data_IF_551247271074
#
_entry.id   IF_551247271074
#
_cell.length_a   1.000
_cell.length_b   1.000
_cell.length_c   1.000
_cell.angle_alpha   90.00
_cell.angle_beta   90.00
_cell.angle_gamma   90.00
#
_symmetry.space_group_name_H-M   'P 1'
#
loop_
_entity.id
_entity.type
_entity.pdbx_description
1 polymer ?
#
# COMPACT_ATOMS: atom_id res chain seq x y z
N UNK A 1 -1.64 -12.94 4.95
CA UNK A 1 -2.55 -13.57 6.11
C UNK A 1 -2.99 -12.78 7.84
N UNK A 2 -1.54 -12.99 8.27
CA UNK A 2 -1.70 -11.99 9.62
C UNK A 2 -2.21 -11.00 9.58
N UNK A 3 -2.01 -9.90 8.37
CA UNK A 3 -2.75 -8.65 8.77
C UNK A 3 -4.44 -8.87 8.27
N UNK A 4 -4.22 -9.36 7.15
CA UNK A 4 -6.27 -9.51 6.68
C UNK A 4 -7.17 -9.97 7.78
N UNK A 5 -6.83 -11.02 8.54
CA UNK A 5 -7.72 -11.55 9.43
C UNK A 5 -7.77 -10.24 10.79
N UNK A 6 -6.63 -10.51 11.07
CA UNK A 6 -7.68 -8.98 12.57
C UNK A 6 -7.80 -7.70 11.95
N UNK A 7 -7.58 -7.15 10.51
CA UNK A 7 -8.09 -6.26 10.12
C UNK A 7 -9.77 -6.90 9.82
N UNK A 8 -10.50 -7.92 9.54
CA UNK A 8 -11.87 -8.37 9.22
C UNK A 8 -12.16 -8.40 10.66
N UNK A 9 -11.45 -8.66 11.91
CA UNK A 9 -11.88 -8.60 13.56
C UNK A 9 -12.33 -7.45 13.62
N UNK A 10 -11.79 -6.19 13.31
CA UNK A 10 -12.18 -4.73 13.73
C UNK A 10 -11.07 -4.73 14.61
N UNK A 11 -9.61 -5.63 14.78
CA UNK A 11 -8.99 -4.60 15.22
C UNK A 11 -8.14 -3.14 14.84
N UNK A 12 -8.31 -2.57 16.01
CA UNK A 12 -7.36 -1.20 15.96
C UNK A 12 -6.37 -0.67 15.32
N UNK A 13 -5.34 -1.53 15.46
CA UNK A 13 -4.05 -1.43 15.04
C UNK A 13 -3.74 -2.60 14.69
N UNK A 14 -2.99 -2.75 14.24
CA UNK A 14 -2.13 -3.96 13.31
C UNK A 14 -0.69 -3.15 12.63
N UNK A 15 0.53 -3.96 13.24
CA UNK A 15 1.60 -3.39 13.03
C UNK A 15 2.72 -4.45 12.31
N UNK A 16 3.85 -4.41 12.13
CA UNK A 16 4.82 -5.37 11.74
C UNK A 16 4.85 -5.18 10.39
N UNK A 17 4.63 -3.89 9.45
CA UNK A 17 4.84 -3.33 7.84
C UNK A 17 6.49 -3.96 8.11
N UNK A 18 7.45 -4.68 7.04
CA UNK A 18 8.47 -4.77 6.74
C UNK A 18 9.28 -5.41 7.31
N UNK A 19 8.98 -6.08 9.25
CA UNK A 19 9.28 -7.37 10.27
C UNK A 19 9.54 -8.34 9.18
N UNK A 20 10.48 -9.00 9.47
CA UNK A 20 11.01 -9.88 9.30
C UNK A 20 11.57 -11.40 10.25
N UNK A 21 11.41 -12.13 10.45
CA UNK A 21 12.58 -13.18 11.24
C UNK A 21 11.65 -12.87 12.91
N UNK A 22 10.23 -12.97 12.96
CA UNK A 22 9.88 -12.69 14.47
C UNK A 22 9.96 -11.21 14.49
N UNK A 23 10.10 -9.75 13.80
CA UNK A 23 10.48 -8.51 14.77
C UNK A 23 12.01 -8.85 14.58
N UNK A 24 13.17 -9.09 14.50
CA UNK A 24 14.54 -9.30 14.60
C UNK A 24 15.10 -8.41 13.70
N UNK A 25 14.48 -8.49 12.21
CA UNK A 25 15.16 -7.95 11.49
C UNK A 25 14.04 -7.20 10.77
N UNK A 26 14.26 -5.69 9.68
CA UNK A 26 13.40 -4.64 9.05
C UNK A 26 13.91 -4.95 7.22
N UNK A 27 13.43 -5.49 6.50
CA UNK A 27 13.41 -5.41 5.12
C UNK A 27 12.58 -4.23 4.81
N UNK A 28 13.10 -3.57 4.08
CA UNK A 28 12.60 -1.89 3.20
C UNK A 28 11.98 -2.48 1.96
N UNK A 29 12.25 -3.70 1.36
CA UNK A 29 11.66 -4.30 0.37
C UNK A 29 10.24 -4.57 1.12
N UNK A 30 10.56 -5.66 1.78
CA UNK A 30 8.84 -6.32 2.33
C UNK A 30 8.15 -5.13 2.98
N UNK A 31 9.14 -3.99 3.80
CA UNK A 31 7.87 -2.64 4.38
C UNK A 31 7.43 -2.33 3.10
N UNK A 32 7.78 -1.98 1.50
CA UNK A 32 7.17 -1.34 0.32
C UNK A 32 6.06 -3.13 -0.01
N UNK A 33 6.60 -4.19 0.05
CA UNK A 33 5.51 -5.00 -0.17
C UNK A 33 4.35 -4.78 0.73
N UNK A 34 4.35 -4.73 1.99
CA UNK A 34 3.37 -4.56 3.18
C UNK A 34 2.52 -3.49 3.31
N UNK A 35 3.09 -2.16 2.36
CA UNK A 35 2.54 -1.15 2.12
C UNK A 35 1.00 -1.45 0.60
N UNK A 36 1.77 -2.03 -0.09
CA UNK A 36 0.77 -2.97 -1.25
C UNK A 36 -0.47 -3.47 -0.82
N UNK A 37 -0.06 -4.49 0.24
CA UNK A 37 -1.32 -5.49 0.43
C UNK A 37 -2.08 -4.80 2.00
N UNK A 38 -1.84 -3.84 2.42
CA UNK A 38 -1.91 -2.73 3.61
C UNK A 38 -3.00 -1.74 2.88
N UNK A 39 -2.90 -1.54 1.83
CA UNK A 39 -3.81 -0.59 0.67
C UNK A 39 -4.86 -1.74 0.32
N UNK A 40 -4.46 -2.68 -0.07
CA UNK A 40 -5.50 -3.68 -0.34
C UNK A 40 -6.63 -4.43 0.90
N UNK A 41 -5.82 -4.47 1.84
CA UNK A 41 -6.67 -4.61 3.14
C UNK A 41 -7.95 -3.68 3.45
N UNK A 42 -7.19 -2.47 3.45
CA UNK A 42 -7.76 -1.02 3.69
C UNK A 42 -9.24 -1.12 2.27
N UNK A 43 -8.53 -1.41 1.38
CA UNK A 43 -9.66 -1.47 -0.12
C UNK A 43 -11.06 -2.25 0.45
N UNK A 44 -10.45 -3.53 0.53
CA UNK A 44 -11.09 -4.93 1.27
C UNK A 44 -12.51 -4.20 2.22
N UNK A 45 -11.44 -3.69 3.60
CA UNK A 45 -12.90 -2.72 4.78
C UNK A 45 -13.71 -2.29 4.39
N UNK A 46 -13.77 -1.58 3.18
CA UNK A 46 -15.04 -0.68 2.31
C UNK A 46 -16.17 -1.46 2.39
N UNK A 47 -15.71 -3.17 2.43
CA UNK A 47 -17.17 -4.02 1.89
C UNK A 47 -17.52 -3.58 0.75
N UNK A 48 -18.80 -4.47 0.33
CA UNK A 48 -19.74 -4.59 -1.05
C UNK A 48 -20.61 -3.35 -0.84
N UNK A 49 -20.72 -2.15 -1.51
CA UNK A 49 -21.87 -1.52 -1.53
C UNK A 49 -23.19 -1.58 -2.27
N UNK A 50 -24.30 -2.19 -1.91
CA UNK A 50 -25.36 -2.47 -2.40
C UNK A 50 -26.19 -1.40 -2.65
N UNK A 51 -26.59 -1.23 -3.80
CA UNK A 51 -27.42 -0.31 -4.25
C UNK A 51 -27.68 -0.68 -6.13
N UNK A 52 -28.74 0.07 -6.59
CA UNK A 52 -29.13 0.16 -7.97
C UNK A 52 -27.94 0.57 -9.15
N UNK A 53 -26.67 1.14 -8.85
CA UNK A 53 -25.60 1.09 -9.64
C UNK A 53 -24.88 0.41 -9.25
N UNK A 54 -24.66 -0.41 -8.23
CA UNK A 54 -23.45 -0.98 -8.10
C UNK A 54 -23.93 -2.94 -8.14
N UNK A 55 -25.10 -3.06 -8.17
CA UNK A 55 -25.82 -4.58 -8.79
C UNK A 55 -26.13 -4.17 -10.39
N UNK A 56 -26.27 -3.27 -11.06
CA UNK A 56 -26.17 -2.72 -12.08
C UNK A 56 -26.66 -3.56 -13.31
N UNK A 57 -28.11 -3.75 -12.84
CA UNK A 57 -29.04 -4.65 -13.10
C UNK A 57 -29.39 -4.32 -14.60
N UNK A 58 -29.58 -3.01 -14.92
CA UNK A 58 -29.73 -2.37 -16.29
C UNK A 58 -29.07 -2.42 -17.27
N UNK A 59 -27.49 -2.78 -16.81
CA UNK A 59 -26.44 -2.81 -17.65
C UNK A 59 -26.31 -3.99 -18.15
N UNK A 60 -26.66 -5.32 -16.98
CA UNK A 60 -26.63 -6.29 -17.75
C UNK A 60 -27.43 -6.71 -18.81
N UNK A 61 -28.98 -6.22 -18.88
CA UNK A 61 -30.04 -6.42 -18.94
C UNK A 61 -29.97 -5.85 -20.68
N UNK A 62 -29.27 -4.90 -20.82
CA UNK A 62 -29.12 -4.01 -21.78
C UNK A 62 -27.90 -4.86 -22.72
N UNK A 63 -26.97 -5.15 -22.22
CA UNK A 63 -26.08 -6.21 -22.87
C UNK A 63 -26.24 -7.43 -23.55
N UNK A 64 -27.33 -8.45 -22.53
CA UNK A 64 -26.94 -9.70 -22.88
C UNK A 64 -26.47 -10.54 -23.03
N UNK A 65 -26.78 -11.55 -23.39
CA UNK A 65 -25.71 -13.23 -23.03
C UNK A 65 -24.99 -13.10 -24.34
N UNK A 66 -23.91 -13.23 -23.84
CA UNK A 66 -22.96 -13.30 -25.26
C UNK A 66 -21.92 -12.50 -25.67
N UNK A 67 -22.22 -11.71 -24.79
CA UNK A 67 -21.69 -10.18 -25.02
C UNK A 67 -20.44 -9.90 -24.13
N UNK A 68 -19.90 -8.68 -24.47
CA UNK A 68 -18.71 -8.35 -22.85
C UNK A 68 -19.70 -6.56 -22.60
N UNK A 69 -18.63 -6.63 -21.03
CA UNK A 69 -18.77 -5.27 -20.20
C UNK A 69 -17.69 -3.87 -21.13
N UNK A 70 -17.11 -4.32 -21.68
CA UNK A 70 -15.13 -3.61 -21.74
C UNK A 70 -15.69 -2.45 -22.20
N UNK A 71 -16.54 -2.01 -23.38
CA UNK A 71 -16.68 -1.04 -23.83
C UNK A 71 -17.99 -0.18 -23.64
N UNK A 72 -18.40 -0.54 -22.43
CA UNK A 72 -20.01 0.24 -21.80
C UNK A 72 -19.48 1.32 -21.15
N UNK A 73 -20.42 2.53 -20.93
CA UNK A 73 -19.99 3.67 -20.38
C UNK A 73 -20.17 3.23 -18.67
N UNK A 74 -20.68 2.62 -18.40
CA UNK A 74 -20.92 1.93 -17.08
C UNK A 74 -18.91 1.24 -16.24
N UNK A 75 -18.26 0.70 -17.37
CA UNK A 75 -17.06 0.33 -17.21
C UNK A 75 -16.11 0.84 -17.39
N UNK A 76 -16.07 2.11 -17.94
CA UNK A 76 -15.58 3.30 -18.28
C UNK A 76 -15.30 4.03 -16.72
N UNK A 77 -16.89 4.27 -16.42
CA UNK A 77 -17.15 4.93 -15.13
C UNK A 77 -16.29 4.33 -13.94
N UNK A 78 -16.21 3.10 -13.85
CA UNK A 78 -16.63 2.12 -12.18
C UNK A 78 -15.00 1.73 -12.54
N UNK A 79 -13.87 1.24 -14.01
CA UNK A 79 -12.85 0.50 -13.73
C UNK A 79 -11.79 1.15 -13.11
N UNK A 80 -12.20 2.19 -12.76
CA UNK A 80 -10.71 2.97 -11.91
C UNK A 80 -11.14 3.05 -10.01
N UNK A 81 -12.43 2.47 -10.20
CA UNK A 81 -12.40 2.21 -8.26
C UNK A 81 -12.37 1.15 -7.74
N UNK A 82 -11.76 0.32 -8.52
CA UNK A 82 -11.22 -1.30 -8.04
C UNK A 82 -9.73 -0.96 -7.75
N UNK A 83 -9.09 -1.92 -7.08
CA UNK A 83 -7.64 -2.51 -6.37
C UNK A 83 -6.79 -1.95 -7.27
N UNK A 84 -6.01 -1.13 -7.26
CA UNK A 84 -5.02 -0.82 -8.29
C UNK A 84 -3.57 -0.49 -7.81
N UNK A 85 -2.79 -1.76 -7.52
CA UNK A 85 -1.67 -2.41 -7.36
C UNK A 85 -0.45 -1.80 -8.09
N UNK A 86 0.45 -1.59 -7.54
CA UNK A 86 1.96 -0.35 -8.46
C UNK A 86 2.87 -2.12 -7.93
N UNK A 87 3.02 -2.72 -7.53
CA UNK A 87 4.08 -3.52 -7.41
C UNK A 87 3.36 -5.12 -7.74
N UNK A 88 1.97 -5.66 -7.49
CA UNK A 88 1.55 -6.75 -8.27
C UNK A 88 1.49 -6.43 -10.12
N UNK A 89 2.29 -7.50 -10.45
CA UNK A 89 2.30 -7.57 -11.97
C UNK A 89 1.16 -8.11 -12.45
N UNK A 90 0.51 -8.05 -13.47
CA UNK A 90 -0.63 -8.57 -13.96
C UNK A 90 -0.23 -8.65 -15.32
N UNK A 91 1.06 -8.80 -15.61
CA UNK A 91 1.32 -8.52 -17.14
C UNK A 91 0.90 -10.05 -17.88
N UNK A 92 0.50 -10.12 -19.01
CA UNK A 92 0.98 -11.62 -19.58
C UNK A 92 3.17 -12.61 -19.28
N UNK A 93 2.87 -13.46 -19.36
CA UNK A 93 4.05 -14.09 -18.95
C UNK A 93 4.99 -13.69 -19.91
N UNK A 94 4.95 -13.43 -21.65
CA UNK A 94 6.10 -13.14 -22.24
C UNK A 94 6.33 -11.54 -21.95
N UNK A 95 5.59 -11.02 -21.92
CA UNK A 95 5.82 -9.41 -21.45
C UNK A 95 6.59 -9.26 -20.13
N UNK A 96 6.22 -10.18 -19.56
CA UNK A 96 7.09 -10.08 -17.88
C UNK A 96 8.33 -10.36 -18.02
N UNK A 97 8.49 -11.50 -18.56
CA UNK A 97 10.08 -12.00 -19.36
C UNK A 97 10.40 -10.73 -20.00
N UNK A 98 10.32 -10.18 -21.04
CA UNK A 98 10.74 -9.19 -22.11
C UNK A 98 11.36 -7.65 -20.81
N UNK A 99 10.06 -7.82 -19.73
CA UNK A 99 10.88 -6.87 -18.92
C UNK A 99 11.45 -7.30 -17.52
N UNK A 100 12.97 -8.50 -18.33
CA UNK A 100 13.50 -8.49 -17.06
C UNK A 100 12.69 -9.54 -16.13
N UNK A 101 12.01 -9.88 -16.12
CA UNK A 101 11.70 -11.17 -14.98
C UNK A 101 11.55 -11.05 -13.42
N UNK A 102 11.23 -9.72 -12.89
CA UNK A 102 11.71 -9.43 -11.98
C UNK A 102 10.71 -10.14 -10.51
N UNK A 103 11.09 -10.52 -10.18
CA UNK A 103 10.21 -10.91 -8.70
C UNK A 103 9.46 -9.65 -7.95
N UNK A 104 8.57 -9.90 -7.00
CA UNK A 104 8.20 -8.67 -6.25
C UNK A 104 9.05 -8.03 -5.45
N UNK A 105 10.13 -8.83 -4.78
CA UNK A 105 10.80 -8.38 -3.51
C UNK A 105 11.84 -7.58 -4.43
N UNK A 106 12.29 -7.86 -5.28
CA UNK A 106 13.72 -7.04 -6.36
C UNK A 106 12.92 -5.73 -6.89
N UNK A 107 11.41 -5.88 -6.70
CA UNK A 107 10.83 -4.68 -7.61
C UNK A 107 10.20 -3.73 -6.14
N UNK A 108 9.84 -3.80 -5.07
CA UNK A 108 9.96 -3.18 -4.01
C UNK A 108 11.01 -3.00 -3.08
N UNK A 109 12.24 -3.49 -3.49
CA UNK A 109 13.36 -3.35 -2.82
C UNK A 109 13.87 -1.90 -3.76
N UNK A 110 13.63 -2.04 -5.40
CA UNK A 110 14.22 -0.56 -6.12
C UNK A 110 13.17 0.29 -5.46
N UNK A 111 12.25 0.30 -5.22
CA UNK A 111 11.08 1.07 -4.92
C UNK A 111 11.35 1.93 -3.54
N UNK A 112 12.01 0.81 -2.45
CA UNK A 112 12.44 1.24 -1.64
C UNK A 112 13.51 2.26 -1.27
N UNK A 113 14.80 1.95 -2.71
CA UNK A 113 15.86 2.79 -2.49
C UNK A 113 15.30 4.08 -3.31
N UNK A 114 14.50 4.36 -4.34
CA UNK A 114 14.14 5.14 -4.92
C UNK A 114 12.96 6.17 -3.93
N UNK A 115 12.20 5.58 -3.35
CA UNK A 115 11.71 6.90 -2.19
C UNK A 115 12.64 7.39 -1.41
N UNK A 116 13.88 6.34 -0.98
CA UNK A 116 14.81 6.66 -0.05
C UNK A 116 15.57 8.29 -0.24
N UNK A 117 15.66 7.53 -1.87
CA UNK A 117 16.70 8.81 -2.72
C UNK A 117 15.40 10.14 -3.14
N UNK A 118 14.66 9.96 -3.30
CA UNK A 118 13.54 11.10 -3.68
C UNK A 118 12.72 11.78 -2.27
N UNK A 119 12.49 10.87 -1.61
CA UNK A 119 11.63 11.74 -0.96
C UNK A 119 11.82 12.33 -0.08
N UNK A 120 11.13 13.97 0.24
CA UNK A 120 11.68 15.02 1.05
C UNK A 120 9.93 15.33 1.51
N UNK A 121 10.60 14.94 2.88
CA UNK A 121 9.24 14.85 3.60
C UNK A 121 9.37 16.87 4.50
N UNK A 122 8.02 17.13 4.42
CA UNK A 122 7.97 18.55 5.09
C UNK A 122 8.43 18.83 5.50
N UNK A 123 9.19 19.97 6.09
CA UNK A 123 10.23 20.26 7.19
C UNK A 123 9.12 20.44 8.86
N UNK A 124 9.41 20.00 9.92
CA UNK A 124 8.78 21.03 10.30
C UNK A 124 8.87 22.53 11.04
N UNK A 125 7.61 23.25 11.78
CA UNK A 125 7.97 24.31 12.28
C UNK A 125 9.55 24.72 13.06
N UNK A 126 10.30 25.81 12.59
CA UNK A 126 11.48 25.93 13.77
C UNK A 126 11.49 26.06 14.88
N UNK A 127 10.30 26.47 15.38
CA UNK A 127 10.14 26.27 16.91
C UNK A 127 9.93 24.91 17.53
N UNK A 128 9.32 23.85 17.05
CA UNK A 128 9.50 22.54 17.12
C UNK A 128 10.42 22.07 16.94
N UNK A 129 11.20 22.26 16.03
CA UNK A 129 12.36 21.22 15.90
C UNK A 129 13.33 21.76 16.99
N UNK A 130 13.73 23.43 17.37
CA UNK A 130 14.63 23.54 18.02
C UNK A 130 14.03 23.21 19.61
N UNK A 131 12.72 23.31 20.17
CA UNK A 131 12.38 22.27 21.00
C UNK A 131 12.85 21.20 21.37
N UNK A 132 12.57 20.07 19.93
CA UNK A 132 13.00 18.81 19.96
C UNK A 132 14.30 18.59 20.38
N UNK A 133 15.29 19.60 19.88
CA UNK A 133 16.70 19.60 19.99
C UNK A 133 17.25 19.92 21.33
N UNK A 134 16.19 20.80 21.82
CA UNK A 134 16.43 20.95 23.06
C UNK A 134 16.56 19.65 24.27
N UNK A 135 15.04 19.17 24.39
CA UNK A 135 14.86 18.15 24.98
C UNK A 135 15.89 16.51 24.56
N UNK A 136 16.11 16.49 23.61
CA UNK A 136 17.73 15.58 22.88
C UNK A 136 18.80 15.95 24.23
N UNK A 137 19.06 17.21 24.08
CA UNK A 137 20.47 17.83 24.41
C UNK A 137 20.10 17.69 25.98
N UNK A 138 19.22 18.12 26.51
CA UNK A 138 19.20 17.92 28.05
C UNK A 138 18.98 16.56 28.15
N UNK A 139 18.52 15.73 28.21
CA UNK A 139 18.52 13.93 28.09
C UNK A 139 19.92 13.73 27.83
N UNK A 140 21.07 14.01 26.83
CA UNK A 140 22.03 13.73 26.54
C UNK A 140 23.14 14.25 27.82
N UNK A 141 22.99 15.08 28.41
CA UNK A 141 23.40 15.71 29.34
C UNK A 141 23.49 14.89 30.73
N UNK A 142 21.90 14.52 31.22
CA UNK A 142 21.28 13.55 32.22
C UNK A 142 21.84 12.58 31.79
N UNK A 143 21.99 12.01 31.01
CA UNK A 143 22.78 10.20 31.12
C UNK A 143 23.98 10.26 30.91
N UNK A 144 24.94 11.50 30.88
CA UNK A 144 26.04 11.72 30.79
C UNK A 144 26.74 11.09 29.37
N UNK A 145 25.75 11.38 28.70
CA UNK A 145 26.32 10.77 26.78
C UNK A 145 26.77 12.09 26.12
N UNK A 146 28.07 12.63 26.65
CA UNK A 146 28.66 13.64 25.69
C UNK A 146 29.09 12.86 24.29
N UNK A 147 29.00 13.32 23.50
CA UNK A 147 29.25 13.25 21.72
C UNK A 147 30.71 13.21 21.66
#
# INVERSE_FOLDING_TARGET
MTGLLPALAGANLIYGLGMIEMGMTIDFGQLVMDNEFAKMIKFLLHGIPVNDETLAVDVIREIGIGKNFLSHDATFKHMRSQSQPKLIDRRMREEWEASGSKDIHERASEEARHILETHKPEPLPDDVLATLRSIVVEAEKELGVSK
#
